data_IF_825756151466
#
_entry.id   IF_825756151466
#
_cell.length_a   1.000
_cell.length_b   1.000
_cell.length_c   1.000
_cell.angle_alpha   90.00
_cell.angle_beta   90.00
_cell.angle_gamma   90.00
#
_symmetry.space_group_name_H-M   'P 1'
#
loop_
_entity.id
_entity.type
_entity.pdbx_description
1 polymer ?
#
# COMPACT_ATOMS: atom_id res chain seq x y z
N UNK A 1 -12.18 -48.74 29.85
CA UNK A 1 -12.80 -47.32 30.32
C UNK A 1 -11.61 -46.20 29.53
N UNK A 2 -11.26 -46.13 28.19
CA UNK A 2 -10.49 -45.51 27.40
C UNK A 2 -10.80 -43.86 27.69
N UNK A 3 -10.02 -43.04 28.03
CA UNK A 3 -10.48 -41.59 27.57
C UNK A 3 -9.56 -41.64 25.91
N UNK A 4 -9.86 -41.44 24.98
CA UNK A 4 -8.95 -40.52 24.17
C UNK A 4 -8.91 -39.08 24.29
N UNK A 5 -7.90 -38.58 24.11
CA UNK A 5 -7.76 -36.99 23.97
C UNK A 5 -7.33 -36.46 22.68
N UNK A 6 -8.80 -35.97 22.33
CA UNK A 6 -8.88 -35.20 20.95
C UNK A 6 -7.81 -33.84 21.37
N UNK A 7 -6.64 -34.28 20.59
CA UNK A 7 -5.27 -33.02 20.17
C UNK A 7 -5.69 -32.29 19.11
N UNK A 8 -6.64 -30.96 19.33
CA UNK A 8 -7.09 -30.10 18.75
C UNK A 8 -5.41 -29.47 18.13
N UNK A 9 -5.14 -29.50 16.68
CA UNK A 9 -4.00 -28.95 16.43
C UNK A 9 -4.47 -27.56 15.86
N UNK A 10 -4.41 -26.18 16.32
CA UNK A 10 -4.57 -25.27 16.45
C UNK A 10 -3.37 -24.78 15.58
N UNK A 11 -3.63 -24.78 13.64
CA UNK A 11 -3.06 -24.20 12.99
C UNK A 11 -2.84 -22.93 13.33
N UNK A 12 -1.90 -22.16 13.81
CA UNK A 12 -1.88 -20.69 13.97
C UNK A 12 -1.09 -20.36 12.20
N UNK A 13 -1.94 -20.34 11.46
CA UNK A 13 -1.98 -19.52 10.27
C UNK A 13 -0.70 -18.45 10.22
N UNK A 14 1.06 -18.62 9.73
CA UNK A 14 1.93 -17.51 9.70
C UNK A 14 1.46 -16.77 8.87
N UNK A 15 1.24 -15.55 9.37
CA UNK A 15 1.23 -14.65 8.36
C UNK A 15 2.24 -14.13 7.56
N UNK A 16 2.73 -14.09 6.50
CA UNK A 16 3.71 -13.74 5.39
C UNK A 16 3.86 -12.45 5.04
N UNK A 17 5.19 -11.19 5.50
CA UNK A 17 5.01 -10.29 5.08
C UNK A 17 5.81 -9.58 4.34
N UNK A 18 5.36 -8.56 3.23
CA UNK A 18 5.85 -8.07 2.50
C UNK A 18 7.28 -7.15 2.49
N UNK A 19 8.12 -7.02 1.35
CA UNK A 19 8.97 -6.18 1.33
C UNK A 19 9.99 -5.84 0.35
N UNK A 20 10.09 -4.69 -0.19
CA UNK A 20 11.28 -4.26 -1.88
C UNK A 20 12.39 -4.82 -1.73
N UNK A 21 12.69 -5.63 -0.50
CA UNK A 21 14.59 -6.10 -0.68
C UNK A 21 14.56 -7.38 0.01
N UNK A 22 15.27 -7.54 0.62
CA UNK A 22 15.18 -9.10 1.71
C UNK A 22 16.07 -8.32 2.75
N UNK A 23 15.44 -8.72 3.91
CA UNK A 23 16.46 -9.35 5.04
C UNK A 23 17.05 -10.38 5.27
N UNK A 24 18.37 -10.08 6.30
CA UNK A 24 19.78 -11.34 5.98
C UNK A 24 19.86 -10.88 8.03
N UNK A 25 19.45 -11.96 8.49
CA UNK A 25 19.96 -11.85 10.50
C UNK A 25 20.96 -12.55 10.13
N UNK A 26 21.47 -12.04 11.50
CA UNK A 26 22.79 -12.88 12.50
C UNK A 26 21.84 -13.95 13.13
N UNK A 27 22.54 -15.32 12.39
CA UNK A 27 22.50 -16.20 13.05
C UNK A 27 21.09 -16.58 14.36
N UNK A 28 20.08 -16.45 14.06
CA UNK A 28 18.49 -16.94 14.97
C UNK A 28 17.55 -16.27 15.25
N UNK A 29 17.72 -15.15 14.18
CA UNK A 29 16.61 -13.88 14.31
C UNK A 29 16.04 -14.58 13.47
N UNK A 30 14.53 -14.90 13.56
CA UNK A 30 13.25 -14.65 12.54
C UNK A 30 12.86 -13.47 12.50
N UNK A 31 13.15 -13.17 10.94
CA UNK A 31 12.25 -11.28 10.83
C UNK A 31 11.03 -11.59 10.22
N UNK A 32 9.90 -11.04 10.69
CA UNK A 32 8.47 -10.90 10.12
C UNK A 32 8.32 -9.12 9.78
N UNK A 33 7.90 -8.83 8.64
CA UNK A 33 7.42 -7.32 8.31
C UNK A 33 5.40 -7.74 8.16
N UNK A 34 4.90 -7.06 8.41
CA UNK A 34 3.31 -6.87 8.39
C UNK A 34 2.61 -6.55 6.88
N UNK A 35 3.41 -5.07 6.46
CA UNK A 35 2.81 -5.11 5.07
C UNK A 35 3.75 -3.92 4.68
N UNK A 36 4.73 -4.51 3.39
CA UNK A 36 5.68 -2.76 3.11
C UNK A 36 4.82 -1.56 2.81
N UNK A 37 5.30 -0.62 3.04
CA UNK A 37 4.84 0.91 2.19
C UNK A 37 6.25 1.18 1.64
N UNK A 38 5.56 1.59 0.27
CA UNK A 38 6.92 2.16 -0.52
C UNK A 38 6.18 3.33 -1.31
N UNK A 39 6.82 4.78 -0.78
CA UNK A 39 6.65 5.82 -1.52
C UNK A 39 7.66 6.03 -2.34
N UNK A 40 7.46 6.25 -4.05
CA UNK A 40 8.16 6.44 -4.90
C UNK A 40 7.26 7.79 -5.57
N UNK A 41 8.48 8.91 -6.07
CA UNK A 41 8.76 10.18 -6.51
C UNK A 41 9.16 9.91 -7.85
N UNK A 42 8.48 10.32 -9.31
CA UNK A 42 9.23 10.11 -10.42
C UNK A 42 8.90 11.67 -11.50
N UNK A 43 9.96 12.19 -12.15
CA UNK A 43 9.80 13.17 -12.59
C UNK A 43 11.07 12.45 -13.54
N UNK A 44 10.50 11.93 -15.11
CA UNK A 44 11.77 11.30 -16.35
C UNK A 44 12.49 11.11 -15.39
N UNK A 45 13.56 10.69 -15.61
CA UNK A 45 14.59 9.42 -14.65
C UNK A 45 14.86 9.84 -13.57
N UNK A 46 14.70 10.62 -12.68
CA UNK A 46 14.98 11.25 -11.52
C UNK A 46 13.61 10.62 -10.54
N UNK A 47 14.09 9.68 -9.83
CA UNK A 47 13.56 9.17 -8.59
C UNK A 47 13.94 9.35 -7.53
N UNK A 48 12.72 9.18 -6.40
CA UNK A 48 13.25 9.33 -4.74
C UNK A 48 12.20 8.03 -4.01
N UNK A 49 12.94 6.91 -3.74
CA UNK A 49 12.20 6.12 -3.24
C UNK A 49 12.22 5.81 -1.45
N UNK A 50 10.98 6.28 -0.91
CA UNK A 50 11.26 6.00 0.63
C UNK A 50 10.43 4.75 0.69
N UNK A 51 11.18 3.85 1.61
CA UNK A 51 11.03 2.61 1.93
C UNK A 51 10.56 2.13 3.19
N UNK A 52 9.19 2.52 4.24
CA UNK A 52 8.76 2.13 5.51
C UNK A 52 8.68 0.57 5.82
N UNK A 53 9.78 0.08 6.69
CA UNK A 53 9.89 -0.78 7.12
C UNK A 53 8.96 -1.41 8.52
N UNK A 54 7.99 -1.76 8.57
CA UNK A 54 7.31 -2.46 9.73
C UNK A 54 7.97 -3.64 9.94
N UNK A 55 9.09 -3.51 10.79
CA UNK A 55 9.66 -4.60 11.43
C UNK A 55 8.98 -5.40 12.71
N UNK A 56 8.87 -6.50 12.60
CA UNK A 56 7.89 -6.61 14.13
C UNK A 56 9.53 -7.68 14.73
N UNK A 57 10.08 -7.73 15.76
CA UNK A 57 10.94 -9.06 15.88
C UNK A 57 11.97 -8.37 16.84
N UNK A 58 13.10 -9.18 17.26
CA UNK A 58 14.03 -8.68 18.00
C UNK A 58 14.95 -8.07 17.14
N UNK A 59 15.42 -6.52 17.55
CA UNK A 59 16.59 -5.88 17.21
C UNK A 59 17.53 -6.38 16.96
N UNK A 60 18.02 -7.48 16.60
CA UNK A 60 19.44 -8.14 16.78
C UNK A 60 19.99 -8.22 15.34
N UNK A 61 20.69 -7.57 15.13
CA UNK A 61 21.93 -7.35 13.37
C UNK A 61 21.28 -7.87 12.78
N UNK A 62 20.21 -6.93 11.66
CA UNK A 62 19.62 -7.12 10.66
C UNK A 62 20.38 -6.39 9.70
N UNK A 63 20.10 -7.15 7.98
CA UNK A 63 20.74 -6.27 7.00
C UNK A 63 19.84 -6.14 6.07
N UNK A 64 19.62 -4.96 5.47
CA UNK A 64 18.02 -4.76 4.08
C UNK A 64 19.22 -4.07 3.45
N UNK A 65 18.84 -5.38 1.94
CA UNK A 65 19.81 -5.26 0.68
C UNK A 65 18.95 -4.93 -0.01
N UNK A 66 18.95 -4.23 -1.13
CA UNK A 66 18.19 -3.29 -1.87
C UNK A 66 19.01 -3.30 -3.07
N UNK A 67 18.69 -3.80 -4.41
CA UNK A 67 19.31 -3.32 -5.76
C UNK A 67 18.90 -1.68 -6.22
N UNK A 68 19.84 -1.18 -6.53
CA UNK A 68 19.68 -0.09 -6.92
C UNK A 68 20.43 0.16 -8.21
N UNK A 69 20.09 1.47 -9.52
CA UNK A 69 20.76 1.52 -10.66
C UNK A 69 22.48 1.83 -10.53
N UNK A 70 22.85 2.46 -9.41
CA UNK A 70 24.00 2.86 -9.46
C UNK A 70 24.96 3.12 -8.19
N UNK A 71 26.11 3.34 -7.83
CA UNK A 71 26.86 3.62 -6.55
C UNK A 71 26.07 4.64 -5.82
N UNK A 72 24.86 4.86 -5.05
CA UNK A 72 24.86 6.24 -4.47
C UNK A 72 26.01 6.63 -3.61
N UNK A 73 25.53 8.10 -3.71
CA UNK A 73 26.87 9.11 -3.18
C UNK A 73 25.97 8.92 -1.40
N UNK A 74 26.57 9.51 -0.26
CA UNK A 74 25.96 9.78 0.72
C UNK A 74 24.58 10.62 0.54
N UNK A 75 25.09 11.86 0.37
CA UNK A 75 24.09 13.02 -0.05
C UNK A 75 22.51 12.35 -1.02
N UNK A 76 22.68 11.44 -1.05
CA UNK A 76 21.42 10.75 -1.93
C UNK A 76 20.92 9.63 -1.44
N UNK A 77 21.14 9.40 0.48
CA UNK A 77 20.99 8.59 1.19
C UNK A 77 20.13 9.53 2.32
N UNK A 78 18.86 9.91 3.30
CA UNK A 78 18.34 10.06 3.89
C UNK A 78 17.54 8.95 4.87
N UNK A 79 17.20 9.83 5.76
CA UNK A 79 16.23 9.00 6.65
C UNK A 79 14.96 9.51 6.60
N UNK A 80 13.96 9.40 5.81
CA UNK A 80 12.56 9.20 6.01
C UNK A 80 12.02 9.42 7.60
N UNK A 81 10.22 9.81 7.70
CA UNK A 81 9.68 9.84 8.83
C UNK A 81 8.73 9.07 8.74
N UNK A 82 8.32 8.15 9.44
CA UNK A 82 7.47 6.87 9.36
C UNK A 82 5.97 7.84 9.01
N UNK A 83 5.83 8.78 9.86
CA UNK A 83 4.89 9.61 9.94
C UNK A 83 4.21 10.04 8.47
N UNK A 84 5.33 10.62 7.76
CA UNK A 84 4.50 10.93 6.23
C UNK A 84 4.10 9.74 5.54
N UNK A 85 4.66 8.39 5.65
CA UNK A 85 3.78 7.11 5.13
C UNK A 85 2.92 7.12 5.89
N UNK A 86 2.68 6.87 6.93
CA UNK A 86 1.19 6.55 7.96
C UNK A 86 0.49 8.45 7.19
N UNK A 87 0.44 9.21 6.67
CA UNK A 87 -0.22 10.14 6.55
C UNK A 87 -0.80 10.00 5.20
N UNK A 88 0.27 9.38 4.12
CA UNK A 88 -0.22 8.85 2.95
C UNK A 88 -1.27 7.92 2.90
N UNK A 89 -0.95 6.56 3.69
CA UNK A 89 -1.78 6.11 4.19
C UNK A 89 -3.10 5.97 4.59
N UNK A 90 -3.09 7.32 5.53
CA UNK A 90 -4.87 8.01 5.82
C UNK A 90 -5.47 8.66 4.81
N UNK A 91 -4.73 9.15 4.01
CA UNK A 91 -4.84 10.25 2.65
C UNK A 91 -5.15 9.43 1.47
N UNK A 92 -5.25 8.79 1.11
CA UNK A 92 -5.20 7.64 0.29
C UNK A 92 -5.68 6.11 0.85
N UNK A 93 -6.35 5.56 1.57
CA UNK A 93 -6.63 4.44 1.70
C UNK A 93 -8.37 4.18 1.51
N UNK A 94 -8.78 3.16 1.09
CA UNK A 94 -10.08 2.77 0.95
C UNK A 94 -10.75 3.24 2.26
N UNK A 95 -12.14 3.96 1.96
CA UNK A 95 -13.22 4.45 2.88
C UNK A 95 -14.30 4.01 2.99
N UNK A 96 -14.96 4.24 4.15
CA UNK A 96 -16.35 4.23 4.03
C UNK A 96 -16.83 5.66 4.17
N UNK A 97 -17.84 6.11 3.40
CA UNK A 97 -18.52 7.50 3.66
C UNK A 97 -19.80 6.67 3.97
N UNK A 98 -20.47 8.18 5.08
CA UNK A 98 -21.97 8.14 5.54
C UNK A 98 -22.71 9.29 5.09
N UNK A 99 -23.83 8.70 4.36
CA UNK A 99 -25.00 9.52 4.28
C UNK A 99 -26.15 9.02 4.88
N UNK A 100 -27.12 10.24 4.93
CA UNK A 100 -28.64 9.91 5.86
C UNK A 100 -29.50 10.79 4.49
N UNK A 101 -30.71 9.41 4.67
CA UNK A 101 -31.98 9.93 3.62
C UNK A 101 -32.65 11.46 4.07
N UNK A 102 -32.75 12.39 3.22
CA UNK A 102 -33.70 13.47 4.32
C UNK A 102 -35.08 13.11 4.01
N UNK A 103 -36.01 13.69 5.15
CA UNK A 103 -37.24 13.36 5.31
C UNK A 103 -38.00 13.46 4.22
N UNK A 104 -38.78 12.13 3.59
CA UNK A 104 -39.55 12.42 2.83
C UNK A 104 -40.62 12.89 2.62
N UNK A 105 -41.42 13.45 3.65
CA UNK A 105 -42.22 13.87 3.75
C UNK A 105 -42.67 15.43 3.89
N UNK A 106 -41.16 16.25 4.05
CA UNK A 106 -40.71 17.46 3.81
C UNK A 106 -39.30 17.76 3.30
N UNK A 107 -39.88 17.38 2.05
CA UNK A 107 -38.11 17.63 0.93
C UNK A 107 -38.19 19.07 1.08
N UNK A 108 -37.34 19.54 1.84
CA UNK A 108 -36.49 21.56 1.34
C UNK A 108 -35.24 21.38 0.37
N UNK A 109 -35.61 22.29 -0.66
CA UNK A 109 -34.22 22.18 -1.59
C UNK A 109 -32.98 22.05 -0.54
N UNK A 110 -32.04 21.43 -0.82
CA UNK A 110 -30.73 22.00 -0.20
C UNK A 110 -30.25 23.24 -0.67
N UNK A 111 -29.30 24.13 0.19
CA UNK A 111 -28.05 24.82 -0.34
C UNK A 111 -26.78 24.73 0.05
N UNK A 112 -26.02 24.76 -0.49
CA UNK A 112 -24.92 24.27 -0.91
C UNK A 112 -23.86 25.13 0.21
N UNK A 113 -23.03 24.85 1.10
CA UNK A 113 -22.08 26.22 1.51
C UNK A 113 -20.89 25.62 1.91
N UNK A 114 -19.82 26.06 0.84
CA UNK A 114 -18.25 25.90 1.31
C UNK A 114 -17.25 26.27 2.20
N UNK A 115 -16.66 26.46 2.88
CA UNK A 115 -15.54 27.55 3.16
C UNK A 115 -14.14 26.41 3.35
N UNK A 116 -13.26 27.20 3.24
CA UNK A 116 -12.14 26.88 3.08
C UNK A 116 -10.92 27.34 4.04
N UNK A 117 -9.83 26.67 4.04
CA UNK A 117 -8.45 27.68 4.78
C UNK A 117 -7.49 26.61 4.59
N UNK A 118 -6.22 27.58 4.61
CA UNK A 118 -5.07 27.19 4.12
C UNK A 118 -3.80 27.73 5.61
N UNK A 119 -2.66 26.63 5.15
CA UNK A 119 -0.76 27.42 5.10
C UNK A 119 -0.04 27.37 5.71
N UNK A 120 1.23 27.11 5.76
CA UNK A 120 2.63 27.32 6.00
C UNK A 120 3.31 26.63 6.69
N UNK A 121 4.35 26.39 6.86
CA UNK A 121 5.94 25.79 6.23
C UNK A 121 7.19 26.30 6.95
N UNK A 122 7.98 25.89 6.76
CA UNK A 122 9.57 26.14 7.22
C UNK A 122 10.62 24.72 6.85
N UNK A 123 12.13 25.19 6.63
CA UNK A 123 12.88 24.62 6.28
C UNK A 123 14.10 24.38 6.86
N UNK A 124 15.28 24.01 6.01
CA UNK A 124 16.02 22.69 6.46
C UNK A 124 17.48 22.78 7.10
N UNK A 125 18.68 21.91 7.26
CA UNK A 125 20.06 22.13 6.76
C UNK A 125 20.82 20.50 7.22
N UNK A 126 22.25 20.66 6.44
CA UNK A 126 23.05 19.52 5.89
C UNK A 126 23.94 19.31 6.37
N UNK A 127 25.14 17.85 6.15
CA UNK A 127 25.76 16.87 5.63
C UNK A 127 27.18 17.30 6.53
N UNK A 128 28.02 16.02 6.70
CA UNK A 128 29.05 15.76 5.63
C UNK A 128 29.74 14.35 5.97
N UNK A 129 30.66 14.13 5.07
CA UNK A 129 31.11 12.43 4.64
C UNK A 129 32.39 11.60 5.54
N UNK A 130 32.22 10.44 4.50
CA UNK A 130 33.57 9.75 4.89
C UNK A 130 33.89 8.15 4.35
N UNK A 131 35.06 7.74 4.16
CA UNK A 131 36.09 6.95 2.93
C UNK A 131 35.56 5.30 3.01
N UNK A 132 36.18 4.33 1.92
CA UNK A 132 35.69 3.43 1.06
C UNK A 132 37.15 2.04 1.77
N UNK A 133 36.54 0.68 1.96
CA UNK A 133 37.50 -0.15 1.67
C UNK A 133 37.28 -1.51 0.65
N UNK A 134 37.62 -2.46 0.02
CA UNK A 134 37.54 -3.56 -0.78
C UNK A 134 38.04 -5.26 -0.12
N UNK A 135 37.17 -6.27 -0.74
CA UNK A 135 37.46 -7.34 -0.58
C UNK A 135 36.36 -8.22 -1.88
N UNK A 136 36.88 -9.62 -1.62
CA UNK A 136 37.35 -10.30 -2.62
C UNK A 136 35.79 -10.74 -3.76
N UNK A 137 35.84 -10.32 -5.49
CA UNK A 137 34.60 -10.64 -5.80
C UNK A 137 33.61 -9.68 -5.69
N UNK A 138 33.10 -9.10 -4.74
CA UNK A 138 32.37 -8.38 -5.11
C UNK A 138 33.10 -6.62 -4.70
N UNK A 139 33.34 -5.96 -5.11
CA UNK A 139 33.75 -4.84 -4.89
C UNK A 139 32.78 -3.84 -3.55
N UNK A 140 33.34 -3.37 -2.38
CA UNK A 140 33.00 -2.48 -1.93
C UNK A 140 32.92 -1.17 -2.61
N UNK A 141 31.88 -0.64 -2.97
CA UNK A 141 32.15 1.25 -3.33
C UNK A 141 32.01 1.77 -2.84
N UNK A 142 31.29 2.11 -1.83
CA UNK A 142 31.38 3.08 -0.73
C UNK A 142 30.80 2.81 0.68
N UNK A 143 30.78 3.63 1.60
CA UNK A 143 30.55 2.91 2.90
C UNK A 143 30.39 4.38 3.50
N UNK A 144 28.98 4.09 4.39
CA UNK A 144 27.99 5.38 5.21
C UNK A 144 27.80 5.31 5.95
N UNK A 145 27.53 5.99 7.26
CA UNK A 145 26.83 5.95 8.52
C UNK A 145 25.67 6.47 8.59
N UNK A 146 24.44 6.54 8.24
CA UNK A 146 23.73 7.24 8.39
C UNK A 146 22.75 7.40 9.97
N UNK A 147 21.88 7.48 10.18
CA UNK A 147 21.38 7.77 11.76
C UNK A 147 21.80 6.01 12.42
N UNK A 148 20.71 5.24 12.43
CA UNK A 148 20.72 3.97 13.01
C UNK A 148 21.34 3.17 11.90
N UNK A 149 21.46 3.59 10.83
CA UNK A 149 22.13 2.57 9.74
C UNK A 149 23.48 2.74 9.54
N UNK A 150 24.11 1.71 9.05
CA UNK A 150 25.36 1.34 8.63
C UNK A 150 25.35 1.09 7.19
N UNK A 151 25.89 1.58 6.30
CA UNK A 151 25.34 1.25 5.29
C UNK A 151 26.92 0.87 4.12
N UNK A 152 26.52 0.13 2.63
CA UNK A 152 27.58 -0.79 2.67
C UNK A 152 26.80 -0.46 0.64
N UNK A 153 27.49 -0.23 -0.35
CA UNK A 153 27.69 -0.31 -1.64
C UNK A 153 28.15 -0.82 -2.16
N UNK A 154 27.68 -2.26 -2.93
CA UNK A 154 28.38 -3.13 -3.15
C UNK A 154 28.28 -2.98 -5.28
N UNK A 155 29.19 -3.77 -5.44
CA UNK A 155 29.10 -4.46 -7.19
C UNK A 155 29.23 -5.63 -6.65
N UNK A 156 28.48 -6.67 -7.70
CA UNK A 156 28.90 -8.06 -7.78
C UNK A 156 28.82 -8.24 -8.94
N UNK A 157 30.09 -9.33 -9.42
CA UNK A 157 30.21 -9.35 -10.93
C UNK A 157 29.16 -11.16 -11.01
N UNK A 158 29.05 -11.89 -9.70
CA UNK A 158 28.08 -13.21 -9.53
C UNK A 158 27.48 -12.71 -8.70
N UNK A 159 26.10 -13.21 -8.39
CA UNK A 159 25.33 -13.31 -7.30
C UNK A 159 25.64 -14.34 -6.15
N UNK A 160 26.53 -15.35 -6.60
CA UNK A 160 27.20 -16.52 -5.76
C UNK A 160 28.66 -15.67 -4.57
N UNK A 161 28.94 -14.49 -5.44
CA UNK A 161 29.82 -14.09 -4.85
C UNK A 161 29.28 -13.03 -3.81
N UNK A 162 27.94 -12.68 -4.23
CA UNK A 162 27.44 -11.85 -3.11
C UNK A 162 27.13 -12.23 -2.20
N UNK A 163 26.20 -13.23 -1.99
CA UNK A 163 25.29 -14.60 -1.16
C UNK A 163 26.61 -14.67 -0.24
N UNK A 164 27.96 -14.98 -0.79
CA UNK A 164 29.38 -15.40 0.07
C UNK A 164 29.70 -14.19 0.73
N UNK A 165 29.31 -13.04 0.54
CA UNK A 165 29.93 -12.24 1.29
C UNK A 165 29.25 -11.49 2.18
N UNK A 166 27.85 -11.69 1.56
CA UNK A 166 27.03 -11.71 2.94
C UNK A 166 27.32 -12.65 4.22
N UNK A 167 27.08 -13.96 3.71
CA UNK A 167 27.58 -14.89 4.42
C UNK A 167 28.93 -14.41 5.68
N UNK A 168 29.86 -14.41 4.79
CA UNK A 168 31.44 -13.54 5.99
C UNK A 168 30.91 -12.49 6.52
N UNK A 169 29.99 -11.98 6.43
CA UNK A 169 29.44 -10.92 7.06
C UNK A 169 28.78 -11.08 7.74
N UNK A 170 28.30 -12.73 8.19
CA UNK A 170 28.00 -13.25 9.27
C UNK A 170 26.38 -12.92 9.23
N UNK A 171 25.67 -12.74 8.03
CA UNK A 171 24.40 -12.78 7.58
C UNK A 171 23.62 -14.20 7.47
N UNK A 172 22.57 -14.59 7.77
CA UNK A 172 21.47 -15.55 7.34
C UNK A 172 21.25 -15.49 5.78
N UNK A 173 21.68 -15.94 5.08
CA UNK A 173 21.09 -15.78 3.35
C UNK A 173 19.89 -16.68 3.10
N UNK A 174 18.88 -16.32 2.83
CA UNK A 174 17.38 -17.10 2.70
C UNK A 174 17.91 -17.96 1.52
N UNK A 175 17.19 -19.20 1.28
CA UNK A 175 18.44 -20.40 0.30
C UNK A 175 18.15 -19.76 -1.10
N UNK A 176 17.36 -18.92 -1.52
CA UNK A 176 16.78 -18.73 -2.75
C UNK A 176 17.75 -17.56 -2.96
N UNK A 177 18.08 -17.13 -2.20
CA UNK A 177 18.84 -15.59 -2.27
C UNK A 177 19.12 -15.25 -3.65
N UNK A 178 20.53 -16.06 -3.92
CA UNK A 178 21.33 -16.38 -5.37
C UNK A 178 20.48 -16.05 -6.55
N UNK A 179 19.45 -16.65 -6.65
CA UNK A 179 18.18 -17.15 -7.93
C UNK A 179 17.36 -15.52 -7.74
N UNK A 180 17.19 -14.78 -6.56
CA UNK A 180 16.57 -13.19 -6.42
C UNK A 180 17.32 -12.70 -6.92
N UNK A 181 18.69 -12.43 -6.59
CA UNK A 181 19.91 -11.79 -7.01
C UNK A 181 20.73 -11.60 -8.11
N UNK A 182 20.58 -12.53 -8.80
CA UNK A 182 20.95 -12.98 -10.16
C UNK A 182 20.62 -12.46 -11.21
N UNK A 183 19.31 -11.89 -11.38
CA UNK A 183 18.85 -11.40 -12.73
C UNK A 183 19.17 -9.58 -12.26
N UNK A 184 19.60 -8.92 -11.29
CA UNK A 184 20.00 -7.54 -10.98
C UNK A 184 21.25 -7.87 -11.13
N UNK A 185 22.30 -8.78 -10.73
CA UNK A 185 23.45 -8.71 -11.06
C UNK A 185 23.70 -8.95 -12.45
N UNK A 186 22.91 -9.64 -13.69
CA UNK A 186 22.94 -9.64 -14.88
C UNK A 186 22.36 -8.48 -16.10
N UNK A 187 21.89 -7.68 -15.30
CA UNK A 187 21.86 -5.97 -15.43
C UNK A 187 22.40 -4.70 -14.76
N UNK A 188 23.76 -5.50 -14.31
CA UNK A 188 24.96 -4.76 -13.83
C UNK A 188 24.56 -3.64 -12.59
N UNK A 189 23.34 -4.21 -11.87
CA UNK A 189 22.62 -3.06 -10.58
C UNK A 189 23.67 -2.95 -9.47
N UNK A 190 23.61 -2.36 -8.81
CA UNK A 190 24.27 -2.10 -7.19
C UNK A 190 23.52 -2.29 -6.41
N UNK A 191 24.27 -3.34 -5.01
CA UNK A 191 23.52 -3.26 -3.93
C UNK A 191 23.64 -2.38 -2.90
N UNK A 192 22.39 -1.92 -2.37
CA UNK A 192 22.86 -1.12 -1.32
C UNK A 192 22.06 -2.22 0.00
N UNK A 193 23.39 -2.34 0.86
CA UNK A 193 23.03 -2.62 2.04
C UNK A 193 22.80 -2.20 3.29
N UNK A 194 22.34 -1.85 4.04
CA UNK A 194 21.75 -1.15 5.24
C UNK A 194 21.44 -2.02 6.05
N UNK A 195 23.07 -1.43 7.20
CA UNK A 195 22.81 -2.83 8.79
C UNK A 195 22.40 -1.70 9.95
N UNK A 196 21.48 -2.96 10.64
CA UNK A 196 20.96 -1.77 11.70
C UNK A 196 22.09 -2.12 12.77
N UNK A 197 22.78 -0.77 13.22
CA UNK A 197 23.78 -0.30 14.45
C UNK A 197 22.66 -0.46 15.50
N UNK A 198 22.13 -1.24 16.52
CA UNK A 198 22.20 -1.15 17.66
C UNK A 198 22.43 -0.41 18.53
N UNK A 199 24.01 -0.32 18.36
CA UNK A 199 24.28 0.77 19.52
C UNK A 199 24.16 2.48 19.42
N UNK A 200 23.45 2.90 18.26
CA UNK A 200 22.95 4.25 17.59
C UNK A 200 21.32 3.78 17.32
N UNK A 201 20.88 2.77 17.54
CA UNK A 201 19.63 2.97 17.56
C UNK A 201 18.64 2.43 19.27
N UNK A 202 19.80 3.32 20.07
CA UNK A 202 19.26 3.57 21.61
C UNK A 202 17.80 4.63 21.83
N UNK A 203 16.99 3.63 22.63
CA UNK A 203 15.94 4.63 22.06
C UNK A 203 14.49 4.74 20.78
N UNK A 204 15.38 3.68 19.76
CA UNK A 204 14.32 3.68 18.59
C UNK A 204 13.40 2.27 18.66
N UNK A 205 12.06 2.92 19.13
CA UNK A 205 11.15 1.64 19.58
C UNK A 205 10.77 0.95 17.33
N UNK A 206 10.73 2.07 16.67
CA UNK A 206 10.73 1.36 15.08
C UNK A 206 11.74 1.98 14.09
N UNK A 207 11.73 1.00 13.27
CA UNK A 207 13.00 1.54 12.55
C UNK A 207 12.89 2.84 11.38
N UNK A 208 13.65 3.94 11.39
CA UNK A 208 12.79 5.11 10.38
C UNK A 208 13.46 4.49 8.72
N UNK A 209 12.19 4.69 8.05
CA UNK A 209 12.22 4.76 6.67
C UNK A 209 13.80 5.30 5.85
N UNK A 210 14.02 4.05 5.33
CA UNK A 210 15.32 4.66 4.20
C UNK A 210 14.63 5.05 2.97
N UNK A 211 15.27 6.38 2.74
CA UNK A 211 15.52 7.36 1.43
C UNK A 211 16.18 7.25 0.73
N UNK A 212 16.30 6.84 -0.72
CA UNK A 212 17.03 6.88 -1.57
C UNK A 212 16.93 7.56 -3.16
N UNK A 213 17.80 9.16 -3.40
CA UNK A 213 17.56 9.65 -4.61
C UNK A 213 18.55 8.79 -6.16
N UNK A 214 18.15 8.48 -6.73
CA UNK A 214 18.56 8.39 -8.50
C UNK A 214 18.44 8.69 -9.02
N UNK A 215 18.93 8.47 -10.16
CA UNK A 215 18.71 8.17 -11.73
C UNK A 215 18.45 7.00 -12.16
N UNK A 216 17.27 7.03 -13.02
CA UNK A 216 17.18 5.68 -13.75
C UNK A 216 16.44 5.62 -14.70
N UNK A 217 16.51 5.33 -15.97
CA UNK A 217 15.34 5.18 -17.30
C UNK A 217 14.45 4.35 -16.91
N UNK A 218 14.87 3.15 -16.07
CA UNK A 218 13.48 2.49 -15.64
C UNK A 218 13.22 2.93 -14.54
N UNK A 219 11.67 2.90 -14.69
CA UNK A 219 10.72 2.96 -13.32
C UNK A 219 10.26 1.71 -12.62
N UNK A 220 10.92 1.35 -12.31
CA UNK A 220 10.80 0.16 -11.02
C UNK A 220 11.13 -0.05 -9.99
N UNK A 221 10.10 -0.50 -9.42
CA UNK A 221 10.19 -1.43 -7.90
C UNK A 221 11.10 -3.04 -7.78
N UNK A 222 12.26 -3.18 -7.24
CA UNK A 222 12.19 -4.66 -7.32
C UNK A 222 11.47 -5.24 -5.90
N UNK A 223 10.97 -6.01 -5.99
CA UNK A 223 10.01 -6.90 -5.17
C UNK A 223 10.62 -8.37 -5.26
N UNK A 224 11.34 -8.79 -6.01
CA UNK A 224 12.04 -10.40 -5.99
C UNK A 224 12.47 -10.61 -5.13
N UNK A 225 13.28 -9.73 -4.10
CA UNK A 225 14.13 -10.19 -3.09
C UNK A 225 13.11 -10.04 -1.85
N UNK A 226 12.32 -9.61 -1.86
CA UNK A 226 11.22 -9.37 -0.85
C UNK A 226 10.78 -11.23 -1.00
N UNK A 227 10.36 -11.86 -1.99
CA UNK A 227 9.79 -13.37 -1.92
C UNK A 227 10.63 -14.57 -1.62
N UNK A 228 12.35 -14.01 -1.46
CA UNK A 228 13.16 -14.77 -0.99
C UNK A 228 13.24 -15.17 0.95
N UNK A 229 12.25 -13.91 1.36
CA UNK A 229 12.20 -14.45 2.54
C UNK A 229 10.54 -14.84 2.95
N UNK A 230 10.29 -15.03 2.01
CA UNK A 230 8.87 -15.50 2.32
C UNK A 230 8.85 -17.36 1.92
N UNK A 231 8.51 -17.68 3.73
CA UNK A 231 8.79 -18.88 3.70
C UNK A 231 7.03 -19.94 3.36
N UNK A 232 6.34 -18.65 3.54
CA UNK A 232 5.17 -19.66 2.74
C UNK A 232 4.08 -18.26 2.79
N UNK A 233 3.79 -17.96 1.40
CA UNK A 233 2.38 -17.25 1.10
C UNK A 233 3.19 -15.99 0.63
N UNK A 234 1.64 -15.39 0.20
CA UNK A 234 1.53 -14.08 -0.89
C UNK A 234 1.84 -12.86 0.25
N UNK A 235 2.22 -12.01 -0.44
CA UNK A 235 2.80 -10.66 0.42
C UNK A 235 1.99 -9.73 0.13
N UNK A 236 1.40 -8.59 0.69
CA UNK A 236 1.22 -7.38 0.78
C UNK A 236 1.74 -6.71 0.81
N UNK A 237 1.31 -5.32 -0.48
CA UNK A 237 2.69 -4.27 -0.67
C UNK A 237 1.70 -3.13 -1.07
N UNK A 238 2.32 -1.69 -0.65
CA UNK A 238 1.54 -0.41 -0.58
C UNK A 238 2.72 0.26 -1.44
N UNK A 239 2.11 1.14 -2.61
CA UNK A 239 3.06 1.76 -3.34
C UNK A 239 1.93 3.06 -3.29
N UNK A 240 2.88 4.14 -2.84
CA UNK A 240 2.48 5.36 -3.32
C UNK A 240 3.09 6.12 -4.08
N UNK A 241 2.85 6.06 -5.62
CA UNK A 241 3.25 7.24 -6.63
C UNK A 241 2.77 8.09 -7.08
N UNK A 242 3.79 8.86 -6.81
CA UNK A 242 3.65 10.86 -7.09
C UNK A 242 4.76 10.84 -8.22
N UNK A 243 3.51 11.71 -9.42
CA UNK A 243 4.38 12.07 -10.27
C UNK A 243 3.80 13.37 -10.78
N UNK A 244 4.15 13.69 -11.93
CA UNK A 244 3.69 15.27 -12.25
C UNK A 244 2.46 14.95 -13.06
N UNK A 245 2.47 13.97 -14.11
CA UNK A 245 1.87 13.67 -15.30
C UNK A 245 0.74 13.18 -15.03
N UNK A 246 0.35 12.36 -14.37
CA UNK A 246 -0.90 11.60 -13.88
C UNK A 246 -0.63 10.16 -13.60
N UNK A 247 -2.03 9.19 -13.02
CA UNK A 247 -1.43 7.87 -12.78
C UNK A 247 -0.57 6.67 -13.37
N UNK A 248 -0.18 6.66 -11.99
CA UNK A 248 1.06 5.34 -12.27
C UNK A 248 0.29 4.07 -12.46
N UNK A 249 0.51 2.97 -13.72
CA UNK A 249 0.49 2.08 -13.87
C UNK A 249 1.87 0.72 -14.34
N UNK A 250 1.60 -0.51 -13.72
CA UNK A 250 2.68 -1.37 -14.19
C UNK A 250 2.78 -1.38 -15.58
N UNK A 251 3.52 -2.13 -16.04
CA UNK A 251 3.65 -2.15 -17.74
C UNK A 251 4.10 -3.71 -17.55
N UNK A 252 4.17 -4.68 -17.06
CA UNK A 252 4.15 -5.69 -17.30
C UNK A 252 3.17 -6.96 -16.48
N UNK A 253 2.51 -6.33 -15.66
CA UNK A 253 1.77 -6.60 -14.49
C UNK A 253 -0.07 -6.35 -15.60
N UNK A 254 -1.25 -6.37 -15.35
CA UNK A 254 -2.61 -6.08 -15.23
C UNK A 254 -2.86 -4.81 -14.25
N UNK A 255 -2.85 -3.57 -14.67
CA UNK A 255 -3.09 -2.62 -13.24
C UNK A 255 -5.17 -2.92 -13.63
N UNK A 256 -5.85 -2.86 -13.12
CA UNK A 256 -6.53 -2.83 -12.31
C UNK A 256 -7.67 -1.56 -11.26
N UNK A 257 -8.72 -1.16 -11.42
CA UNK A 257 -9.03 -0.49 -10.26
C UNK A 257 -9.86 -0.81 -9.34
N UNK A 258 -10.11 -1.28 -8.43
CA UNK A 258 -10.56 -2.19 -7.30
C UNK A 258 -12.21 -1.71 -7.40
N UNK A 259 -13.19 -2.51 -7.49
CA UNK A 259 -14.52 -1.54 -7.36
C UNK A 259 -14.99 -0.64 -6.01
N UNK A 260 -15.61 0.30 -6.28
CA UNK A 260 -15.81 1.12 -5.66
C UNK A 260 -16.68 2.32 -6.22
N UNK A 261 -16.99 3.24 -5.25
CA UNK A 261 -18.20 4.25 -5.42
C UNK A 261 -19.99 3.63 -5.34
N UNK A 262 -19.50 2.56 -4.50
CA UNK A 262 -21.41 1.54 -4.24
C UNK A 262 -21.87 1.67 -3.45
N UNK A 263 -23.01 1.36 -3.10
CA UNK A 263 -23.71 1.58 -1.98
C UNK A 263 -23.81 -0.17 -1.54
N UNK A 264 -23.52 -0.05 -0.18
CA UNK A 264 -23.42 -1.64 0.70
C UNK A 264 -24.25 -1.71 2.22
N UNK A 265 -24.45 -2.71 2.53
CA UNK A 265 -25.17 -2.47 3.79
C UNK A 265 -24.99 -2.05 4.90
N UNK A 266 -25.83 -1.47 5.75
CA UNK A 266 -24.97 -0.33 6.85
C UNK A 266 -23.96 -1.06 7.90
N UNK A 267 -24.10 -3.04 8.11
CA UNK A 267 -23.42 -3.51 9.13
C UNK A 267 -21.93 -3.80 8.28
N UNK A 268 -21.67 -3.63 7.20
CA UNK A 268 -20.48 -3.29 7.10
C UNK A 268 -19.82 -2.34 7.91
N UNK A 269 -20.12 -1.14 8.45
CA UNK A 269 -19.54 -0.61 8.91
C UNK A 269 -19.16 -1.14 10.47
N UNK A 270 -19.49 -1.65 11.02
CA UNK A 270 -18.88 -2.39 12.07
C UNK A 270 -17.06 -3.69 12.02
N UNK A 271 -16.74 -3.73 10.56
CA UNK A 271 -16.14 -4.95 10.55
C UNK A 271 -15.78 -4.51 9.03
N UNK A 272 -15.34 -2.94 8.07
CA UNK A 272 -15.14 -2.73 7.32
C UNK A 272 -14.03 -3.01 7.15
N UNK A 273 -12.99 -3.29 7.69
CA UNK A 273 -11.52 -3.88 7.41
C UNK A 273 -11.53 -5.10 6.89
N UNK A 274 -12.61 -6.04 7.37
CA UNK A 274 -12.99 -7.74 7.06
C UNK A 274 -13.51 -7.76 6.16
N UNK A 275 -14.63 -6.38 5.66
CA UNK A 275 -15.21 -6.34 4.23
C UNK A 275 -13.97 -6.16 3.04
N UNK A 276 -12.87 -5.10 3.18
CA UNK A 276 -12.32 -4.97 2.06
C UNK A 276 -10.87 -5.85 1.91
N UNK A 277 -10.62 -6.28 3.05
CA UNK A 277 -9.52 -7.97 2.92
C UNK A 277 -10.42 -8.76 1.60
N UNK A 278 -12.03 -8.70 2.15
CA UNK A 278 -12.85 -10.28 1.27
C UNK A 278 -13.07 -9.71 -0.01
N UNK A 279 -13.33 -8.29 -0.28
CA UNK A 279 -13.38 -7.35 -1.51
C UNK A 279 -12.36 -7.63 -2.21
N UNK A 280 -10.87 -6.77 -1.84
CA UNK A 280 -9.59 -7.04 -2.22
C UNK A 280 -9.36 -8.79 -2.99
N UNK A 281 -9.26 -9.49 -1.98
CA UNK A 281 -9.11 -10.60 -2.77
C UNK A 281 -9.82 -11.49 -3.73
N UNK A 282 -11.23 -10.86 -3.27
CA UNK A 282 -12.02 -11.63 -4.52
C UNK A 282 -11.49 -10.91 -6.01
N UNK A 283 -11.63 -9.51 -6.08
CA UNK A 283 -11.34 -8.61 -6.91
C UNK A 283 -10.14 -9.40 -7.47
N UNK A 284 -8.67 -9.60 -6.80
CA UNK A 284 -7.92 -10.54 -7.09
C UNK A 284 -8.23 -11.77 -8.03
N UNK A 285 -8.71 -12.63 -7.35
CA UNK A 285 -9.11 -14.18 -7.88
C UNK A 285 -9.75 -13.88 -9.16
N UNK A 286 -10.60 -12.98 -9.44
CA UNK A 286 -11.04 -12.37 -10.95
C UNK A 286 -9.77 -12.37 -11.81
N UNK A 287 -8.74 -11.78 -11.49
CA UNK A 287 -7.33 -11.09 -12.22
C UNK A 287 -6.26 -12.17 -11.95
N UNK A 288 -6.94 -13.68 -12.09
CA UNK A 288 -5.55 -15.06 -11.38
C UNK A 288 -4.74 -14.78 -10.21
N UNK A 289 -4.74 -13.69 -9.58
CA UNK A 289 -3.88 -13.10 -8.00
C UNK A 289 -2.44 -12.20 -9.18
N UNK A 290 -2.91 -11.92 -10.51
CA UNK A 290 -1.32 -11.49 -11.11
C UNK A 290 -1.91 -9.75 -11.29
N UNK A 291 -2.80 -9.10 -11.12
CA UNK A 291 -2.97 -8.29 -10.91
C UNK A 291 -2.54 -6.88 -9.71
N UNK A 292 -1.89 -5.72 -10.68
CA UNK A 292 -1.97 -4.26 -9.24
C UNK A 292 -3.36 -3.68 -9.43
N UNK A 293 -3.66 -3.54 -8.18
CA UNK A 293 -4.51 -2.90 -7.85
C UNK A 293 -4.87 -1.58 -7.68
N UNK A 294 -5.39 -0.43 -8.66
CA UNK A 294 -5.46 0.83 -7.98
C UNK A 294 -6.22 0.83 -7.10
N UNK A 295 -6.20 1.63 -6.03
CA UNK A 295 -7.20 2.22 -4.68
C UNK A 295 -7.28 3.61 -5.12
N UNK A 296 -6.42 4.29 -5.49
CA UNK A 296 -6.84 5.82 -5.34
C UNK A 296 -5.53 6.51 -6.35
N UNK A 297 -6.65 7.46 -6.57
CA UNK A 297 -5.52 8.50 -8.21
C UNK A 297 -5.84 9.68 -7.32
N UNK A 298 -5.18 10.75 -6.87
CA UNK A 298 -5.84 12.11 -7.10
C UNK A 298 -4.70 12.99 -6.84
N UNK A 299 -5.01 14.13 -7.99
CA UNK A 299 -4.37 15.40 -8.46
C UNK A 299 -4.29 16.11 -7.27
N UNK A 300 -3.66 16.30 -6.64
CA UNK A 300 -3.05 16.77 -4.94
C UNK A 300 -3.75 18.59 -5.14
N UNK A 301 -3.19 19.40 -6.45
CA UNK A 301 -3.81 20.22 -6.88
C UNK A 301 -5.24 20.92 -6.24
N UNK A 302 -5.86 20.11 -6.37
CA UNK A 302 -7.71 19.86 -5.68
C UNK A 302 -7.76 19.07 -4.44
N UNK A 303 -8.52 19.88 -3.86
CA UNK A 303 -9.48 19.20 -2.23
C UNK A 303 -9.69 18.30 -2.79
N UNK A 304 -9.49 16.55 -1.76
CA UNK A 304 -10.50 15.59 -1.78
C UNK A 304 -11.37 15.82 -0.66
N UNK A 305 -12.92 15.99 -1.33
CA UNK A 305 -13.57 16.56 0.01
C UNK A 305 -13.68 14.93 0.90
N UNK A 306 -13.60 13.71 0.40
CA UNK A 306 -13.65 12.96 1.04
C UNK A 306 -12.46 12.21 1.99
N UNK A 307 -11.54 13.12 1.87
CA UNK A 307 -10.16 12.36 2.25
C UNK A 307 -9.91 13.32 3.47
N UNK A 308 -8.81 12.97 4.37
CA UNK A 308 -8.17 13.62 5.25
C UNK A 308 -7.89 14.53 4.70
N UNK A 309 -7.33 15.54 5.77
CA UNK A 309 -6.97 17.34 5.33
C UNK A 309 -5.33 16.58 4.44
N UNK A 310 -5.04 17.31 3.34
CA UNK A 310 -3.92 17.03 2.29
C UNK A 310 -2.40 17.03 2.85
N UNK A 311 -1.68 16.63 2.09
CA UNK A 311 -0.35 16.68 2.59
C UNK A 311 0.25 18.42 2.17
N UNK A 312 0.53 18.63 3.32
CA UNK A 312 1.72 19.91 3.24
C UNK A 312 2.74 20.25 1.92
N UNK A 313 3.09 20.84 1.34
CA UNK A 313 4.23 21.24 0.75
C UNK A 313 5.23 20.45 1.13
N UNK A 314 5.72 20.75 2.79
CA UNK A 314 6.55 20.31 3.53
C UNK A 314 7.03 18.86 3.29
N UNK A 315 5.08 18.35 3.47
CA UNK A 315 5.33 17.04 3.88
C UNK A 315 5.73 16.45 2.48
N UNK A 316 5.09 16.71 1.38
CA UNK A 316 5.80 16.47 0.72
C UNK A 316 6.97 16.23 -0.25
N UNK A 317 7.50 17.68 0.22
CA UNK A 317 9.32 17.70 -0.43
C UNK A 317 10.08 16.77 0.97
N UNK A 318 9.16 16.71 2.35
CA UNK A 318 10.11 14.99 3.06
C UNK A 318 10.27 14.20 2.44
N UNK A 319 9.22 13.87 1.62
CA UNK A 319 9.10 12.85 0.46
C UNK A 319 9.80 12.94 -0.61
N UNK A 320 9.93 13.51 -1.05
CA UNK A 320 11.46 13.69 -1.84
C UNK A 320 10.88 14.16 -3.36
N UNK A 321 9.71 15.02 -2.95
CA UNK A 321 8.83 15.56 -3.83
C UNK A 321 9.64 16.89 -4.51
N UNK A 322 11.09 16.88 -5.29
CA UNK A 322 12.05 17.91 -5.41
C UNK A 322 11.68 19.16 -6.19
N UNK A 323 10.43 18.95 -6.86
CA UNK A 323 10.06 20.04 -7.86
C UNK A 323 9.16 20.94 -7.40
N UNK A 324 9.05 21.48 -6.14
CA UNK A 324 7.66 22.10 -5.46
C UNK A 324 8.15 23.25 -5.33
N UNK A 325 9.67 23.06 -4.70
CA UNK A 325 10.68 24.49 -4.35
C UNK A 325 10.36 25.69 -5.15
N UNK A 326 10.08 25.40 -6.89
CA UNK A 326 9.96 26.57 -7.55
C UNK A 326 9.26 26.91 -7.92
N UNK A 327 7.70 25.88 -7.68
CA UNK A 327 6.27 26.74 -8.16
C UNK A 327 5.82 27.52 -7.02
N UNK A 328 6.36 29.00 -7.20
CA UNK A 328 5.41 29.83 -6.87
C UNK A 328 4.41 29.30 -6.93
N UNK A 329 3.45 29.15 -6.04
CA UNK A 329 1.98 29.12 -5.78
C UNK A 329 1.21 30.11 -5.77
N UNK A 330 1.08 30.65 -6.94
CA UNK A 330 0.16 31.41 -7.84
C UNK A 330 -1.30 30.84 -8.21
N UNK A 331 -2.23 30.15 -7.42
CA UNK A 331 -3.50 29.78 -7.96
C UNK A 331 -3.62 28.60 -8.78
N UNK A 332 -2.40 27.98 -9.00
CA UNK A 332 -3.20 26.73 -9.65
C UNK A 332 -2.47 25.68 -9.44
N UNK A 333 -3.17 24.73 -8.61
CA UNK A 333 -3.34 23.45 -7.81
C UNK A 333 -1.17 22.82 -7.73
N UNK A 334 -1.19 21.63 -6.79
CA UNK A 334 0.12 21.44 -6.99
C UNK A 334 -0.07 20.46 -8.31
N UNK A 335 0.96 20.70 -8.94
CA UNK A 335 1.53 19.71 -10.32
C UNK A 335 2.05 17.87 -9.33
N UNK A 336 0.72 17.37 -8.81
CA UNK A 336 1.50 16.36 -8.24
C UNK A 336 0.18 15.29 -8.91
N UNK A 337 -0.15 14.12 -9.13
CA UNK A 337 -0.80 13.30 -8.59
C UNK A 337 -0.18 12.14 -8.17
N UNK A 338 -1.16 12.18 -6.81
CA UNK A 338 -0.73 10.77 -6.09
C UNK A 338 -1.41 9.51 -6.63
N UNK A 339 -0.95 8.24 -6.94
CA UNK A 339 -1.42 7.05 -7.30
C UNK A 339 -1.18 6.00 -6.08
N UNK A 340 -2.46 5.22 -5.57
CA UNK A 340 -2.21 4.74 -4.46
C UNK A 340 -1.87 3.03 -5.28
N UNK A 341 -1.42 2.13 -5.22
CA UNK A 341 -1.36 0.51 -5.78
C UNK A 341 -1.23 -0.40 -4.56
N UNK A 342 -1.95 -1.32 -4.81
CA UNK A 342 -1.61 -2.32 -3.42
C UNK A 342 -1.59 -3.93 -4.54
N UNK A 343 -0.48 -4.17 -4.11
CA UNK A 343 -0.24 -5.58 -4.92
C UNK A 343 0.08 -6.91 -3.46
N UNK A 344 -0.40 -7.64 -3.97
CA UNK A 344 -0.60 -9.01 -3.43
C UNK A 344 0.42 -9.92 -4.44
N UNK A 345 1.76 -10.23 -3.83
CA UNK A 345 2.32 -10.85 -4.61
C UNK A 345 3.44 -12.37 -4.09
N UNK A 346 3.77 -13.38 -4.58
CA UNK A 346 4.04 -14.34 -4.37
C UNK A 346 5.45 -14.70 -5.80
N UNK A 347 5.80 -15.11 -5.47
CA UNK A 347 6.74 -16.08 -6.45
C UNK A 347 6.26 -16.63 -8.00
N UNK A 348 5.05 -16.95 -7.68
CA UNK A 348 4.29 -17.84 -8.80
C UNK A 348 3.44 -16.84 -10.02
N UNK A 349 3.04 -15.72 -8.77
CA UNK A 349 1.97 -15.09 -9.41
C UNK A 349 3.07 -13.49 -9.91
N UNK A 350 3.90 -13.13 -9.12
CA UNK A 350 4.48 -11.99 -9.77
C UNK A 350 6.49 -12.80 -9.79
N UNK A 351 6.51 -13.40 -11.24
CA UNK A 351 7.80 -13.68 -11.39
C UNK A 351 9.03 -12.58 -11.46
N UNK A 352 8.65 -11.74 -11.73
CA UNK A 352 9.10 -10.01 -12.25
C UNK A 352 8.82 -9.08 -11.24
N UNK A 353 9.44 -8.27 -10.91
CA UNK A 353 10.06 -7.07 -10.34
C UNK A 353 8.76 -6.05 -10.87
N UNK A 354 7.49 -4.87 -10.28
CA UNK A 354 7.02 -4.03 -10.98
C UNK A 354 8.00 -3.53 -12.09
N UNK A 355 7.31 -3.32 -12.92
CA UNK A 355 7.77 -2.00 -13.95
C UNK A 355 6.31 -0.99 -14.18
N UNK A 356 6.89 0.37 -14.14
CA UNK A 356 5.79 1.37 -13.72
C UNK A 356 5.92 1.63 -15.07
N UNK A 357 5.04 2.66 -15.27
CA UNK A 357 4.77 4.12 -16.39
C UNK A 357 4.11 5.28 -15.85
N UNK A 358 4.41 6.60 -15.78
CA UNK A 358 3.24 7.71 -15.25
C UNK A 358 2.58 7.86 -17.02
N UNK A 359 1.26 7.59 -16.90
CA UNK A 359 0.25 8.02 -18.20
C UNK A 359 0.14 9.24 -18.00
N UNK A 360 -0.88 9.98 -18.98
CA UNK A 360 -1.67 10.99 -19.22
C UNK A 360 -2.85 11.33 -18.65
N UNK A 361 -3.33 9.94 -17.94
CA UNK A 361 -4.36 9.91 -17.03
C UNK A 361 -4.97 10.71 -16.10
N UNK A 362 -5.88 11.74 -15.54
CA UNK A 362 -5.54 12.43 -14.48
C UNK A 362 -6.90 12.18 -14.01
N UNK A 363 -8.00 11.37 -14.00
CA UNK A 363 -8.89 11.14 -13.62
C UNK A 363 -8.88 10.81 -12.38
N UNK A 364 -9.61 11.58 -11.29
CA UNK A 364 -9.68 10.96 -9.95
C UNK A 364 -10.12 9.76 -9.60
N UNK A 365 -10.28 8.75 -8.67
CA UNK A 365 -10.64 7.29 -8.67
C UNK A 365 -10.16 7.33 -7.14
N UNK A 366 -11.31 7.16 -6.54
CA UNK A 366 -11.28 6.68 -4.95
C UNK A 366 -11.86 5.13 -4.57
N UNK A 367 -11.05 4.42 -3.95
CA UNK A 367 -11.82 3.10 -3.27
C UNK A 367 -12.89 3.66 -2.47
N UNK A 368 -14.10 3.99 -2.51
CA UNK A 368 -15.36 4.72 -1.86
C UNK A 368 -16.25 3.46 -1.54
N UNK A 369 -16.54 3.23 -0.44
CA UNK A 369 -17.67 2.49 -0.60
C UNK A 369 -18.85 3.58 0.77
N UNK A 370 -20.35 3.32 -0.05
CA UNK A 370 -21.25 4.31 0.60
C UNK A 370 -22.46 3.46 1.57
N UNK A 371 -22.28 3.87 2.73
CA UNK A 371 -23.60 3.88 4.01
C UNK A 371 -24.97 4.62 3.73
N UNK A 372 -25.74 4.05 3.05
CA UNK A 372 -27.19 5.08 3.02
C UNK A 372 -28.03 4.67 3.77
N UNK A 373 -27.80 5.52 5.14
CA UNK A 373 -28.98 5.43 6.55
C UNK A 373 -30.37 6.13 6.11
N UNK A 374 -31.26 4.59 6.26
CA UNK A 374 -32.67 5.69 5.93
C UNK A 374 -33.03 6.35 6.96
N UNK A 375 -34.24 7.12 6.67
CA UNK A 375 -34.67 8.40 7.53
C UNK A 375 -35.22 7.33 8.34
N UNK A 376 -35.44 7.65 9.93
CA UNK A 376 -36.42 7.07 10.68
C UNK A 376 -37.16 7.82 11.22
N UNK A 377 -37.67 8.88 10.60
CA UNK A 377 -39.12 9.59 11.13
C UNK A 377 -40.49 9.07 10.90
N UNK A 378 -41.32 9.77 10.99
CA UNK A 378 -42.56 9.77 10.44
C UNK A 378 -43.23 9.83 8.76
N UNK A 379 -43.86 8.27 8.66
CA UNK A 379 -43.68 7.91 6.99
C UNK A 379 -44.94 8.13 6.95
N UNK A 380 -45.74 8.65 7.75
CA UNK A 380 -47.47 8.50 7.19
C UNK A 380 -47.95 9.07 5.87
N UNK A 381 -47.20 10.09 5.26
CA UNK A 381 -47.21 10.46 4.21
C UNK A 381 -47.61 9.68 3.22
N UNK A 382 -48.04 10.37 1.82
CA UNK A 382 -47.71 9.18 0.89
C UNK A 382 -46.84 8.80 0.15
N UNK A 383 -45.76 9.93 0.44
CA UNK A 383 -43.96 10.15 -0.35
C UNK A 383 -43.44 8.86 0.88
N UNK A 384 -43.78 9.24 1.97
CA UNK A 384 -43.25 8.13 2.85
C UNK A 384 -43.49 6.67 2.79
N UNK A 385 -44.91 6.07 2.51
CA UNK A 385 -45.10 5.20 1.43
C UNK A 385 -44.38 4.25 0.67
N UNK A 386 -43.81 5.43 -0.39
CA UNK A 386 -43.36 5.07 -1.37
C UNK A 386 -42.01 5.05 -1.14
N UNK A 387 -41.31 5.72 -0.31
CA UNK A 387 -39.67 5.56 0.08
C UNK A 387 -39.73 4.63 1.09
N UNK A 388 -40.32 3.85 2.04
CA UNK A 388 -40.21 2.13 2.63
C UNK A 388 -40.43 1.53 1.39
N UNK A 389 -41.13 1.52 0.22
CA UNK A 389 -40.64 0.52 -0.48
C UNK A 389 -38.83 0.81 -1.38
N UNK A 390 -38.60 1.82 -1.68
CA UNK A 390 -37.59 1.78 -2.15
C UNK A 390 -36.54 1.53 -1.41
N UNK A 391 -36.68 1.68 -0.45
CA UNK A 391 -35.58 1.36 0.79
C UNK A 391 -35.40 -0.20 1.44
N UNK A 392 -36.30 -0.92 0.92
CA UNK A 392 -36.50 -2.03 0.28
C UNK A 392 -35.56 -2.38 -0.95
N UNK A 393 -36.07 -1.79 -1.78
CA UNK A 393 -35.45 -1.96 -3.34
C UNK A 393 -33.58 -1.67 -3.10
N UNK A 394 -33.07 -0.89 -2.37
CA UNK A 394 -32.33 -0.43 -2.41
C UNK A 394 -30.94 -1.39 -1.41
N UNK A 395 -31.92 -1.65 -0.01
CA UNK A 395 -31.45 -2.57 0.40
C UNK A 395 -31.10 -4.26 -0.06
N UNK A 396 -32.09 -4.20 -0.78
CA UNK A 396 -31.90 -5.68 -2.08
C UNK A 396 -30.87 -5.37 -2.67
N UNK A 397 -30.52 -4.64 -3.63
CA UNK A 397 -29.18 -3.93 -4.59
C UNK A 397 -28.58 -4.17 -3.64
N UNK A 398 -28.09 -3.18 -2.12
CA UNK A 398 -26.84 -3.38 -1.88
C UNK A 398 -26.24 -4.46 -1.08
N UNK A 399 -27.32 -5.78 -0.94
CA UNK A 399 -27.18 -7.26 -0.93
C UNK A 399 -26.15 -7.60 -1.84
N UNK A 400 -27.11 -7.82 -3.06
CA UNK A 400 -26.24 -8.40 -4.28
C UNK A 400 -25.21 -7.40 -4.69
N UNK A 401 -24.79 -5.95 -4.27
CA UNK A 401 -23.51 -5.18 -4.95
C UNK A 401 -22.55 -6.28 -4.01
N UNK A 402 -22.68 -6.14 -2.55
CA UNK A 402 -22.14 -6.76 -1.84
C UNK A 402 -21.60 -8.18 -1.94
N UNK A 403 -22.20 -9.11 -2.31
CA UNK A 403 -22.15 -10.75 -2.57
C UNK A 403 -21.15 -10.20 -4.12
N UNK A 404 -21.76 -9.37 -5.33
CA UNK A 404 -20.65 -9.38 -6.50
C UNK A 404 -19.16 -8.84 -6.05
N UNK A 405 -19.14 -8.02 -4.85
CA UNK A 405 -17.36 -7.40 -4.30
C UNK A 405 -17.17 -8.35 -3.84
N UNK A 406 -17.22 -9.58 -2.83
CA UNK A 406 -17.10 -10.00 -1.57
C UNK A 406 -17.05 -11.66 -1.73
N UNK A 407 -17.73 -12.15 -2.91
CA UNK A 407 -18.19 -13.57 -3.31
C UNK A 407 -18.91 -14.00 -1.75
N UNK A 408 -18.90 -13.22 -0.67
CA UNK A 408 -20.03 -13.76 0.25
C UNK A 408 -21.80 -14.25 0.16
N UNK A 409 -22.26 -15.12 0.36
CA UNK A 409 -23.34 -15.88 0.26
C UNK A 409 -24.14 -15.22 0.70
N UNK A 410 -25.62 -14.62 -0.25
CA UNK A 410 -26.88 -13.87 -0.34
C UNK A 410 -27.47 -14.73 1.35
N UNK A 411 -26.72 -15.61 1.86
CA UNK A 411 -27.43 -16.13 2.85
C UNK A 411 -26.92 -16.08 4.09
N UNK A 412 -25.58 -15.69 3.93
CA UNK A 412 -24.98 -14.68 5.05
C UNK A 412 -25.02 -13.48 5.35
N UNK A 413 -24.92 -12.73 4.01
CA UNK A 413 -25.13 -11.10 3.73
C UNK A 413 -26.83 -11.11 4.65
N UNK A 414 -27.96 -12.08 4.15
CA UNK A 414 -29.21 -11.66 5.27
C UNK A 414 -28.96 -11.79 6.52
N UNK A 415 -28.11 -12.94 6.66
CA UNK A 415 -28.25 -13.22 8.41
C UNK A 415 -27.36 -12.29 8.87
N UNK A 416 -26.60 -11.81 8.49
CA UNK A 416 -25.71 -10.20 8.82
C UNK A 416 -26.47 -8.82 8.96
N UNK A 417 -27.37 -8.78 7.93
CA UNK A 417 -27.88 -7.52 7.68
C UNK A 417 -29.46 -7.84 9.04
N UNK A 418 -29.85 -8.99 9.47
CA UNK A 418 -30.61 -8.98 10.54
C UNK A 418 -32.35 -9.01 10.46
N UNK A 419 -32.99 -7.53 10.60
CA UNK A 419 -34.31 -7.18 10.88
C UNK A 419 -34.03 -6.35 9.22
N UNK A 420 -32.94 -6.02 9.37
CA UNK A 420 -32.72 -4.54 7.72
C UNK A 420 -32.45 -5.79 6.44
N UNK A 421 -32.29 -6.99 6.52
CA UNK A 421 -32.46 -8.44 5.50
C UNK A 421 -33.95 -8.15 4.83
N UNK A 422 -33.56 -7.47 3.16
CA UNK A 422 -35.27 -7.67 2.32
C UNK A 422 -35.66 -9.04 2.44
N UNK A 423 -36.79 -9.00 2.47
CA UNK A 423 -37.73 -10.05 2.23
C UNK A 423 -37.29 -11.09 1.18
N UNK A 424 -37.61 -12.25 1.13
CA UNK A 424 -37.29 -13.29 -0.05
C UNK A 424 -37.68 -12.84 -1.37
N UNK A 425 -37.18 -12.87 -2.53
CA UNK A 425 -37.98 -12.91 -3.22
C UNK A 425 -39.45 -13.52 -3.55
N UNK A 426 -40.30 -13.03 -3.99
CA UNK A 426 -41.50 -14.10 -4.18
C UNK A 426 -41.34 -15.60 -5.29
N UNK A 427 -41.61 -16.43 -4.52
CA UNK A 427 -41.17 -17.68 -5.40
C UNK A 427 -41.72 -17.72 -6.97
N UNK A 428 -41.25 -18.07 -8.21
CA UNK A 428 -41.35 -17.45 -9.65
C UNK A 428 -42.96 -17.70 -9.86
N UNK A 429 -43.52 -18.85 -9.74
CA UNK A 429 -44.80 -19.47 -9.34
C UNK A 429 -45.98 -18.44 -9.10
N UNK A 430 -45.57 -17.46 -7.95
CA UNK A 430 -46.47 -16.23 -8.02
C UNK A 430 -46.76 -15.40 -8.56
N UNK A 431 -45.67 -15.08 -9.76
CA UNK A 431 -46.18 -14.39 -10.89
C UNK A 431 -46.64 -14.81 -12.22
N UNK A 432 -46.55 -16.30 -11.95
CA UNK A 432 -47.39 -17.13 -13.66
C UNK A 432 -49.01 -16.70 -13.46
N UNK A 433 -49.13 -16.60 -12.34
CA UNK A 433 -51.36 -16.99 -12.47
C UNK A 433 -51.67 -15.52 -12.28
N UNK A 434 -50.78 -13.98 -12.46
CA UNK A 434 -51.72 -13.07 -12.46
C UNK A 434 -52.24 -12.37 -13.63
#
# INVERSE_FOLDING_TARGET
MWKAALLLSILAASRADAFCGFFVGKADAQLFNKASQVAIVRDGPHTVITMGNDYSGPLTEFALVVPVPSVLQKDQIHLGDKKLLDRLAEYSAPRLVEYTDPDPCNLRPAREEMAMSAARAGTPAAAPEGKAAKAAGVTVEASYTVGEYDIVLLSAKDSGGLEEYLRESGYRIPRRAAEALAPYVKQNMKFFVARVNLKEAHGVQQLRPIQMAFDSERFMLPIRLGMANADAGAQDLIVYAMTRKGRVESTNYQTVKIPGDVEIPEFVQKDFGGFYKSAFAHALHAHENRAVVTEYVWNMGFCDPCAAPPLTQGELTALGVFWLDNAGYHGGGMPLTLTRLHVRYDSEHFPEDLLFQATGDQQPFQARYVLQHPFRGDLSCAEGKQYTAQVVARRRAEAMTLAQLTGWSPASIAERMGPDAPPAPPPFWKGIWR
#
